data_IF_953860769723
#
_entry.id   IF_953860769723
#
_cell.length_a   1.000
_cell.length_b   1.000
_cell.length_c   1.000
_cell.angle_alpha   90.00
_cell.angle_beta   90.00
_cell.angle_gamma   90.00
#
_symmetry.space_group_name_H-M   'P 1'
#
loop_
_entity.id
_entity.type
_entity.pdbx_description
1 polymer ?
#
# COMPACT_ATOMS: atom_id res chain seq x y z
N UNK A 1 -60.44 -4.81 14.33
CA UNK A 1 -60.30 -5.97 13.46
C UNK A 1 -60.30 -4.54 12.27
N UNK A 2 -58.97 -4.31 11.40
CA UNK A 2 -58.90 -3.97 10.01
C UNK A 2 -57.63 -4.08 10.36
N UNK A 3 -56.79 -5.25 9.81
CA UNK A 3 -55.38 -5.05 9.27
C UNK A 3 -55.22 -4.24 7.94
N UNK A 4 -53.58 -3.51 8.44
CA UNK A 4 -53.26 -2.85 7.40
C UNK A 4 -52.26 -3.75 6.81
N UNK A 5 -51.65 -4.01 5.26
CA UNK A 5 -51.01 -4.92 4.60
C UNK A 5 -49.42 -4.67 4.81
N UNK A 6 -48.53 -5.07 4.71
CA UNK A 6 -46.98 -5.19 4.64
C UNK A 6 -46.81 -4.52 3.30
N UNK A 7 -45.75 -3.80 3.63
CA UNK A 7 -44.97 -3.41 2.74
C UNK A 7 -43.39 -4.61 1.92
N UNK A 8 -43.98 -5.39 1.32
CA UNK A 8 -43.45 -6.52 0.68
C UNK A 8 -41.97 -5.43 0.28
N UNK A 9 -40.99 -6.32 0.55
CA UNK A 9 -38.94 -6.03 0.36
C UNK A 9 -38.91 -6.48 -0.65
N UNK A 10 -39.44 -5.62 -2.18
CA UNK A 10 -38.42 -5.78 -3.41
C UNK A 10 -37.60 -5.25 -3.77
N UNK A 11 -36.65 -6.46 -3.33
CA UNK A 11 -34.90 -6.24 -3.49
C UNK A 11 -35.11 -6.23 -5.16
N UNK A 12 -34.21 -5.46 -6.07
CA UNK A 12 -34.34 -5.79 -7.60
C UNK A 12 -32.36 -6.42 -7.32
N UNK A 13 -32.59 -7.51 -8.49
CA UNK A 13 -31.45 -7.92 -8.36
C UNK A 13 -30.58 -7.45 -9.18
N UNK A 14 -29.61 -7.70 -9.13
CA UNK A 14 -28.46 -6.43 -9.56
C UNK A 14 -28.02 -7.34 -10.97
N UNK A 15 -28.15 -6.71 -11.55
CA UNK A 15 -28.16 -7.00 -13.56
C UNK A 15 -26.48 -6.51 -13.50
N UNK A 16 -26.11 -7.65 -14.35
CA UNK A 16 -24.53 -8.11 -14.60
C UNK A 16 -24.90 -7.41 -16.29
N UNK A 17 -23.62 -6.20 -16.06
CA UNK A 17 -23.44 -5.16 -17.23
C UNK A 17 -22.35 -5.43 -17.91
N UNK A 18 -22.63 -6.08 -18.77
CA UNK A 18 -21.58 -6.58 -19.75
C UNK A 18 -21.18 -5.14 -20.62
N UNK A 19 -19.65 -4.82 -20.02
CA UNK A 19 -18.57 -3.70 -20.93
C UNK A 19 -18.08 -4.92 -21.99
N UNK A 20 -18.90 -4.58 -22.69
CA UNK A 20 -18.07 -5.03 -24.45
C UNK A 20 -17.11 -3.69 -24.59
N UNK A 21 -16.13 -4.41 -24.61
CA UNK A 21 -14.43 -3.69 -25.14
C UNK A 21 -14.94 -3.86 -26.50
N UNK A 22 -14.17 -2.73 -27.30
CA UNK A 22 -14.14 -2.27 -28.91
C UNK A 22 -12.77 -3.06 -29.11
N UNK A 23 -12.56 -3.92 -30.67
CA UNK A 23 -11.70 -4.54 -30.96
C UNK A 23 -10.10 -3.82 -31.33
N UNK A 24 -9.13 -4.50 -30.66
CA UNK A 24 -8.15 -3.87 -30.55
C UNK A 24 -7.36 -3.92 -32.43
N UNK A 25 -7.00 -2.94 -32.40
CA UNK A 25 -6.46 -2.78 -34.10
C UNK A 25 -4.99 -3.03 -33.88
N UNK A 26 -4.56 -3.88 -34.31
CA UNK A 26 -3.18 -4.53 -34.56
C UNK A 26 -2.40 -3.33 -35.32
N UNK A 27 -1.40 -2.84 -34.53
CA UNK A 27 -0.69 -1.72 -35.36
C UNK A 27 0.82 -3.10 -35.41
N UNK A 28 0.95 -3.07 -36.99
CA UNK A 28 2.04 -3.97 -37.15
C UNK A 28 3.54 -3.03 -37.35
N UNK A 29 4.27 -3.59 -37.01
CA UNK A 29 5.82 -3.29 -37.35
C UNK A 29 6.50 -1.91 -37.10
N UNK A 30 6.93 -1.39 -36.62
CA UNK A 30 8.02 -0.40 -37.04
C UNK A 30 9.63 -1.45 -36.62
N UNK A 31 10.52 -1.17 -37.48
CA UNK A 31 12.01 -1.83 -37.63
C UNK A 31 12.91 -0.98 -36.48
N UNK A 32 13.30 -2.23 -36.21
CA UNK A 32 15.04 -1.81 -35.16
C UNK A 32 15.60 -1.25 -36.00
N UNK A 33 16.37 -0.59 -35.54
CA UNK A 33 17.30 0.43 -36.05
C UNK A 33 18.74 0.09 -35.04
N UNK A 34 19.90 -0.52 -35.96
CA UNK A 34 21.10 -0.82 -35.34
C UNK A 34 21.67 0.02 -34.81
N UNK A 35 21.92 -0.49 -32.97
CA UNK A 35 23.24 0.07 -32.32
C UNK A 35 24.25 -0.09 -32.73
N UNK A 36 25.08 1.12 -32.85
CA UNK A 36 26.56 1.06 -33.29
C UNK A 36 27.16 0.76 -32.13
N UNK A 37 27.77 -0.09 -32.11
CA UNK A 37 29.49 -0.59 -31.37
C UNK A 37 30.39 0.95 -31.55
N UNK A 38 30.03 1.12 -30.27
CA UNK A 38 31.54 2.39 -29.92
C UNK A 38 32.12 1.93 -28.62
N UNK A 39 33.53 2.33 -29.08
CA UNK A 39 35.03 1.65 -28.67
C UNK A 39 34.96 2.17 -27.46
N UNK A 40 35.87 0.35 -26.67
CA UNK A 40 36.59 -0.26 -25.92
C UNK A 40 38.06 1.14 -25.78
N UNK A 41 38.24 1.81 -25.64
CA UNK A 41 39.69 1.81 -24.41
C UNK A 41 39.94 3.68 -24.21
N UNK A 42 40.17 3.47 -23.08
CA UNK A 42 41.63 4.57 -22.15
C UNK A 42 41.35 4.26 -20.82
N UNK A 43 42.24 3.06 -20.24
CA UNK A 43 42.99 2.93 -19.01
C UNK A 43 43.86 4.36 -18.36
N UNK A 44 43.47 4.83 -17.46
CA UNK A 44 44.92 5.25 -16.83
C UNK A 44 45.73 6.54 -17.22
N UNK A 45 45.47 7.52 -16.05
CA UNK A 45 46.87 8.14 -15.52
C UNK A 45 46.44 8.94 -14.43
N UNK A 46 46.47 8.70 -13.46
CA UNK A 46 47.10 9.48 -12.30
C UNK A 46 48.25 10.09 -12.78
N UNK A 47 48.22 11.50 -12.77
CA UNK A 47 49.21 12.75 -12.82
C UNK A 47 49.21 13.18 -11.82
N UNK A 48 50.29 12.91 -10.69
CA UNK A 48 50.33 13.83 -9.71
C UNK A 48 50.82 15.06 -10.24
N UNK A 49 50.19 16.11 -9.50
CA UNK A 49 51.13 17.65 -9.44
C UNK A 49 50.02 18.18 -8.37
N UNK A 50 50.41 18.42 -6.95
CA UNK A 50 51.52 19.39 -6.72
C UNK A 50 51.38 20.50 -6.38
N UNK A 51 52.17 21.25 -4.93
CA UNK A 51 51.50 22.38 -4.66
C UNK A 51 50.23 23.07 -3.80
N UNK A 52 49.69 22.71 -3.16
CA UNK A 52 49.11 23.67 -1.88
C UNK A 52 50.10 23.99 -0.59
N UNK A 53 50.61 25.54 -0.56
CA UNK A 53 51.47 25.18 -0.04
C UNK A 53 51.01 25.44 1.97
N UNK A 54 51.82 24.83 2.75
CA UNK A 54 51.98 25.00 4.29
C UNK A 54 51.70 26.37 4.73
N UNK A 55 50.81 26.38 5.73
CA UNK A 55 50.66 26.98 6.85
C UNK A 55 49.70 28.36 6.90
N UNK A 56 48.28 28.19 7.10
CA UNK A 56 47.95 29.27 8.41
C UNK A 56 47.00 28.45 9.25
N UNK A 57 47.65 27.75 10.40
CA UNK A 57 47.02 27.60 12.01
C UNK A 57 47.07 28.85 12.59
N UNK A 58 45.87 29.17 12.58
CA UNK A 58 44.84 29.91 13.98
C UNK A 58 44.29 30.26 13.71
N UNK A 59 42.69 30.50 14.43
CA UNK A 59 41.70 30.69 14.46
C UNK A 59 40.62 30.13 13.70
N UNK A 60 40.11 28.88 14.33
CA UNK A 60 39.20 28.55 14.50
C UNK A 60 38.67 29.25 15.83
N UNK A 61 37.13 30.04 15.49
CA UNK A 61 36.07 30.30 16.89
C UNK A 61 36.27 29.59 17.75
N UNK A 62 36.59 29.79 18.38
CA UNK A 62 36.07 28.47 19.82
C UNK A 62 34.22 28.36 19.77
N UNK A 63 33.49 27.30 19.28
CA UNK A 63 32.45 27.42 19.13
C UNK A 63 32.14 26.68 20.57
N UNK A 64 31.09 27.84 21.54
CA UNK A 64 30.60 27.25 22.70
C UNK A 64 30.40 25.92 22.44
N UNK A 65 30.93 25.22 23.77
CA UNK A 65 30.77 23.79 23.95
C UNK A 65 29.09 23.92 24.36
N UNK A 66 28.15 23.97 23.60
CA UNK A 66 26.93 23.15 24.02
C UNK A 66 26.73 22.44 24.66
N UNK A 67 25.85 22.44 26.48
CA UNK A 67 25.50 22.10 27.30
C UNK A 67 25.09 20.85 26.94
N UNK A 68 25.24 19.64 26.92
CA UNK A 68 24.30 18.40 27.05
C UNK A 68 22.95 19.24 27.76
N UNK A 69 21.75 19.32 26.72
CA UNK A 69 20.59 19.03 26.84
C UNK A 69 20.05 17.67 27.83
N UNK A 70 20.16 17.97 29.28
CA UNK A 70 19.06 16.98 29.73
C UNK A 70 18.10 16.47 29.45
N UNK A 71 18.34 14.81 29.42
CA UNK A 71 16.76 14.25 28.77
C UNK A 71 15.89 14.18 29.48
N UNK A 72 16.15 14.50 30.71
CA UNK A 72 14.80 15.00 31.88
C UNK A 72 14.16 15.72 31.40
N UNK A 73 14.09 16.91 30.65
CA UNK A 73 13.49 18.34 30.23
C UNK A 73 11.90 18.07 29.39
N UNK A 74 12.40 16.91 28.63
CA UNK A 74 11.16 16.47 27.61
C UNK A 74 9.98 16.50 28.15
N UNK A 75 9.10 17.50 28.46
CA UNK A 75 8.22 17.49 28.86
C UNK A 75 6.97 16.62 27.38
N UNK A 76 6.90 15.77 27.24
CA UNK A 76 6.10 15.32 26.46
C UNK A 76 4.74 16.17 26.29
N UNK A 77 4.37 16.50 24.90
CA UNK A 77 3.58 17.36 25.19
C UNK A 77 2.17 16.54 25.37
N UNK A 78 1.03 16.34 26.06
CA UNK A 78 -0.17 15.52 25.99
C UNK A 78 -0.92 16.13 25.14
N UNK A 79 -0.83 15.28 23.77
CA UNK A 79 -1.83 15.66 22.85
C UNK A 79 -3.12 15.40 22.96
N UNK A 80 -3.68 16.30 22.63
CA UNK A 80 -5.23 15.94 22.58
C UNK A 80 -5.62 14.64 22.26
N UNK A 81 -6.61 13.66 23.04
CA UNK A 81 -7.04 12.49 22.90
C UNK A 81 -7.98 12.76 22.11
N UNK A 82 -7.83 11.77 20.79
CA UNK A 82 -9.11 11.77 20.01
C UNK A 82 -10.61 11.01 20.37
N UNK A 83 -11.46 11.79 20.58
CA UNK A 83 -12.69 11.20 20.96
C UNK A 83 -12.93 9.82 20.66
N UNK A 84 -13.67 8.62 21.65
CA UNK A 84 -14.27 7.89 21.10
C UNK A 84 -15.36 7.72 20.60
N UNK A 85 -16.10 6.76 19.65
CA UNK A 85 -17.21 6.96 18.73
C UNK A 85 -18.59 7.34 19.69
N UNK A 86 -18.31 6.75 21.23
CA UNK A 86 -19.28 6.75 21.97
C UNK A 86 -19.54 8.29 22.63
N UNK A 87 -18.50 9.09 22.62
CA UNK A 87 -18.52 10.59 23.01
C UNK A 87 -18.77 11.14 22.12
N UNK A 88 -19.04 10.76 20.56
CA UNK A 88 -19.20 11.61 20.10
C UNK A 88 -20.92 11.52 19.35
N UNK A 89 -21.96 13.26 19.28
CA UNK A 89 -23.10 12.68 19.20
C UNK A 89 -23.91 11.94 18.04
N UNK A 90 -24.58 11.76 17.81
CA UNK A 90 -24.99 10.63 16.88
C UNK A 90 -25.02 11.44 15.27
N UNK A 91 -25.82 12.97 16.00
CA UNK A 91 -26.12 13.78 15.22
C UNK A 91 -24.90 14.43 14.19
N UNK A 92 -23.98 14.23 14.87
CA UNK A 92 -22.66 14.75 14.08
C UNK A 92 -22.07 13.89 13.32
N UNK A 93 -21.40 14.17 12.05
CA UNK A 93 -20.26 14.04 11.54
C UNK A 93 -19.46 12.83 11.88
N UNK A 94 -18.52 11.69 12.04
CA UNK A 94 -17.29 10.93 12.50
C UNK A 94 -16.02 11.78 11.80
N UNK A 95 -16.24 12.40 10.33
CA UNK A 95 -15.34 12.94 9.99
C UNK A 95 -14.76 14.46 10.42
N UNK A 96 -15.77 14.97 11.27
CA UNK A 96 -15.25 16.13 11.85
C UNK A 96 -13.90 15.96 13.60
N UNK A 97 -13.85 14.58 13.49
CA UNK A 97 -13.34 14.63 14.99
C UNK A 97 -12.15 13.61 14.14
N UNK A 98 -12.38 13.12 12.88
CA UNK A 98 -10.99 12.04 12.48
C UNK A 98 -9.91 12.70 11.88
N UNK A 99 -8.80 12.33 11.63
CA UNK A 99 -7.50 13.35 11.28
C UNK A 99 -7.62 12.64 9.53
N UNK A 100 -8.86 12.37 8.93
CA UNK A 100 -8.60 12.17 7.91
C UNK A 100 -8.38 11.42 6.48
N UNK A 101 -8.41 9.84 7.84
CA UNK A 101 -8.01 8.35 7.33
C UNK A 101 -7.83 8.32 5.45
N UNK A 102 -9.42 7.74 5.65
CA UNK A 102 -10.23 8.00 3.82
C UNK A 102 -10.02 8.88 3.27
N UNK A 103 -9.47 10.19 3.26
CA UNK A 103 -8.56 11.54 2.34
C UNK A 103 -7.53 10.93 2.17
N UNK A 104 -6.52 10.23 2.97
CA UNK A 104 -5.35 10.18 2.81
C UNK A 104 -4.96 8.61 1.66
N UNK A 105 -5.99 8.48 1.46
CA UNK A 105 -5.88 7.19 0.29
C UNK A 105 -7.05 6.41 -0.50
N UNK A 106 -7.01 6.15 -1.35
CA UNK A 106 -8.52 5.34 -1.92
C UNK A 106 -8.29 3.76 -2.36
N UNK A 107 -8.61 2.99 -1.79
CA UNK A 107 -9.16 1.37 -2.50
C UNK A 107 -9.87 1.09 -3.62
N UNK A 108 -9.53 0.15 -4.05
CA UNK A 108 -10.92 -0.04 -5.36
C UNK A 108 -10.66 -1.89 -5.28
N UNK A 109 -11.50 -2.23 -5.59
CA UNK A 109 -11.38 -3.39 -5.84
C UNK A 109 -10.99 -4.25 -6.68
N UNK A 110 -10.37 -5.41 -6.48
CA UNK A 110 -9.80 -6.45 -7.07
C UNK A 110 -10.06 -8.04 -7.40
N UNK A 111 -10.45 -8.27 -8.59
CA UNK A 111 -10.50 -9.63 -8.79
C UNK A 111 -9.70 -10.37 -7.81
N UNK A 112 -10.62 -11.64 -7.16
CA UNK A 112 -9.59 -12.82 -6.56
C UNK A 112 -8.70 -12.79 -7.09
N UNK A 113 -7.56 -13.11 -7.27
CA UNK A 113 -6.34 -13.85 -7.87
C UNK A 113 -6.27 -15.56 -7.78
N UNK A 114 -6.74 -16.27 -8.57
CA UNK A 114 -6.67 -17.93 -8.50
C UNK A 114 -5.58 -18.40 -9.72
N UNK A 115 -4.24 -17.49 -10.23
CA UNK A 115 -3.12 -18.16 -10.91
C UNK A 115 -2.42 -17.59 -10.50
N UNK A 116 -0.85 -17.81 -11.00
CA UNK A 116 0.02 -16.87 -10.48
C UNK A 116 0.21 -15.81 -11.28
N UNK A 117 0.22 -15.89 -12.56
CA UNK A 117 0.17 -14.81 -13.38
C UNK A 117 -0.70 -13.59 -12.57
N UNK A 118 -1.98 -13.87 -12.20
CA UNK A 118 -2.76 -12.85 -11.63
C UNK A 118 -2.27 -12.70 -10.59
N UNK A 119 -1.17 -12.81 -9.60
CA UNK A 119 -0.17 -12.36 -8.34
C UNK A 119 0.65 -12.00 -8.79
N UNK A 120 1.20 -12.24 -10.07
CA UNK A 120 2.12 -11.07 -10.21
C UNK A 120 1.62 -9.79 -10.67
N UNK A 121 0.32 -9.73 -11.16
CA UNK A 121 0.22 -8.38 -11.46
C UNK A 121 0.15 -7.61 -10.03
N UNK A 122 0.04 -8.07 -8.72
CA UNK A 122 -0.14 -8.18 -7.60
C UNK A 122 0.94 -7.66 -7.24
N UNK A 123 1.85 -8.46 -7.74
CA UNK A 123 3.65 -7.77 -7.70
C UNK A 123 3.78 -6.67 -7.94
N UNK A 124 3.24 -6.37 -9.56
CA UNK A 124 3.77 -5.67 -9.65
C UNK A 124 2.81 -4.12 -9.69
N UNK A 125 2.15 -4.25 -8.96
CA UNK A 125 1.67 -3.28 -7.92
C UNK A 125 2.13 -2.43 -7.10
N UNK A 126 2.06 -3.13 -6.34
CA UNK A 126 3.81 -3.08 -5.22
C UNK A 126 4.87 -2.89 -5.17
N UNK A 127 5.19 -2.66 -6.76
CA UNK A 127 6.64 -1.82 -7.32
C UNK A 127 6.16 -0.64 -7.17
N UNK A 128 5.01 -0.06 -7.25
CA UNK A 128 5.24 1.39 -7.10
C UNK A 128 4.36 1.70 -6.02
N UNK A 129 5.56 2.95 -5.78
CA UNK A 129 4.98 3.56 -4.04
C UNK A 129 4.35 3.68 -3.89
N UNK A 130 3.61 3.89 -2.50
CA UNK A 130 2.03 4.10 -2.09
C UNK A 130 1.06 3.39 -2.71
N UNK A 131 1.57 1.91 -3.24
CA UNK A 131 0.87 0.74 -3.31
C UNK A 131 0.44 0.14 -2.03
N UNK A 132 -0.58 -0.17 -1.74
CA UNK A 132 -0.90 -1.65 -0.62
C UNK A 132 -1.89 -2.13 -1.06
N UNK A 133 -1.83 -3.77 -1.05
CA UNK A 133 -2.94 -4.73 -1.52
C UNK A 133 -3.70 -5.32 0.21
N UNK A 134 -4.67 -5.53 0.37
CA UNK A 134 -5.23 -6.16 1.48
C UNK A 134 -6.52 -6.97 0.79
N UNK A 135 -6.99 -7.32 1.83
CA UNK A 135 -8.48 -8.74 1.99
C UNK A 135 -9.15 -8.53 3.07
N UNK A 136 -10.52 -8.32 2.64
CA UNK A 136 -11.47 -8.20 4.02
C UNK A 136 -12.20 -9.10 3.36
N UNK A 137 -12.80 -10.45 4.48
CA UNK A 137 -14.15 -11.32 4.01
C UNK A 137 -14.23 -11.96 2.75
N UNK A 138 -12.87 -12.21 2.14
CA UNK A 138 -12.21 -12.74 1.06
C UNK A 138 -12.47 -11.85 -0.06
N UNK A 139 -12.73 -10.48 -0.06
CA UNK A 139 -13.00 -9.75 -1.34
C UNK A 139 -11.25 -9.11 -1.00
N UNK A 140 -10.93 -8.82 -2.28
CA UNK A 140 -9.89 -7.95 -2.43
C UNK A 140 -9.80 -6.40 -2.72
N UNK A 141 -8.67 -5.90 -2.18
CA UNK A 141 -8.50 -4.75 -2.46
C UNK A 141 -7.27 -3.89 -2.52
N UNK A 142 -6.82 -2.92 -4.07
CA UNK A 142 -5.64 -2.28 -3.75
C UNK A 142 -5.95 -0.91 -3.23
N UNK A 143 -5.12 -0.53 -2.01
CA UNK A 143 -5.31 0.87 -1.62
C UNK A 143 -3.67 1.83 -2.47
N UNK A 144 -4.17 2.84 -3.01
CA UNK A 144 -3.33 3.86 -3.42
C UNK A 144 -3.07 4.90 -2.02
N UNK A 145 -1.83 5.17 -1.56
CA UNK A 145 -1.37 6.18 -0.23
C UNK A 145 -1.47 7.33 -0.94
N UNK A 146 -2.60 8.53 -0.96
CA UNK A 146 -2.28 9.57 -1.95
C UNK A 146 -3.64 10.51 -1.08
N UNK A 147 -2.87 11.48 -0.85
CA UNK A 147 -3.47 13.15 -0.13
C UNK A 147 -4.47 13.38 -1.01
N UNK A 148 -5.97 13.60 -0.44
CA UNK A 148 -7.37 14.03 -1.34
C UNK A 148 -6.79 15.90 -2.02
N UNK A 149 -6.59 16.12 -2.71
CA UNK A 149 -6.12 17.32 -3.45
C UNK A 149 -7.30 18.86 -2.62
N UNK A 150 -8.54 18.56 -1.79
CA UNK A 150 -9.31 18.95 -1.45
C UNK A 150 -9.55 19.01 0.01
N UNK A 151 -8.54 17.98 0.74
CA UNK A 151 -8.36 18.04 2.09
C UNK A 151 -7.83 19.76 2.77
N UNK A 152 -8.35 19.89 3.65
CA UNK A 152 -7.90 21.12 4.33
C UNK A 152 -6.84 20.68 5.49
N UNK A 153 -6.35 22.03 6.29
CA UNK A 153 -5.21 21.89 7.18
C UNK A 153 -6.02 21.58 8.39
N UNK A 154 -7.22 21.52 8.66
CA UNK A 154 -8.18 21.30 9.86
C UNK A 154 -8.84 19.74 9.43
N UNK A 155 -7.76 18.80 8.60
CA UNK A 155 -8.70 17.45 8.66
C UNK A 155 -10.05 17.40 7.53
N UNK A 156 -10.61 18.61 7.19
CA UNK A 156 -12.39 18.45 6.84
C UNK A 156 -12.48 18.75 5.10
N UNK A 157 -13.49 17.75 4.31
CA UNK A 157 -13.16 18.25 2.74
C UNK A 157 -13.74 19.69 2.45
N UNK A 158 -12.69 20.16 1.84
CA UNK A 158 -12.91 21.41 0.99
C UNK A 158 -14.31 21.65 0.15
N UNK A 159 -14.49 20.51 -0.05
CA UNK A 159 -15.52 21.01 -0.85
C UNK A 159 -16.93 19.70 -1.04
N UNK A 160 -16.97 19.69 0.12
CA UNK A 160 -18.48 18.87 0.79
C UNK A 160 -19.42 18.89 0.39
N UNK A 161 -20.30 20.07 -0.05
CA UNK A 161 -21.62 19.63 -0.71
C UNK A 161 -21.39 19.05 -2.24
N UNK A 162 -20.30 19.57 -3.02
CA UNK A 162 -20.05 19.29 -4.25
C UNK A 162 -18.93 18.23 -4.59
N UNK A 163 -19.23 17.08 -3.52
CA UNK A 163 -18.48 15.80 -3.77
C UNK A 163 -18.53 15.00 -4.21
N UNK A 164 -17.85 14.31 -4.96
CA UNK A 164 -18.12 12.66 -6.18
C UNK A 164 -19.13 12.08 -5.11
N UNK A 165 -19.91 11.28 -6.12
CA UNK A 165 -21.50 10.21 -5.72
C UNK A 165 -20.71 9.54 -4.55
N UNK A 166 -19.25 8.69 -4.83
CA UNK A 166 -18.56 7.75 -4.06
C UNK A 166 -18.11 8.22 -2.84
N UNK A 167 -18.18 9.05 -2.53
CA UNK A 167 -17.66 10.15 -1.14
C UNK A 167 -18.62 10.33 -0.53
N UNK A 168 -20.03 10.48 -1.26
CA UNK A 168 -21.21 10.59 -0.83
C UNK A 168 -22.21 9.14 -0.27
N UNK A 169 -21.89 8.20 -0.87
CA UNK A 169 -22.07 7.10 -0.47
C UNK A 169 -21.28 6.61 0.71
N UNK A 170 -20.37 7.31 1.04
CA UNK A 170 -19.64 6.57 2.31
C UNK A 170 -20.59 6.91 3.73
N UNK A 171 -20.49 5.89 4.37
CA UNK A 171 -21.01 5.98 5.52
C UNK A 171 -20.92 5.53 6.65
N UNK A 172 -20.95 5.55 8.25
CA UNK A 172 -20.31 5.29 9.36
C UNK A 172 -20.24 3.77 10.04
N UNK A 173 -20.70 2.74 9.35
CA UNK A 173 -20.93 1.91 9.70
C UNK A 173 -19.60 1.03 9.76
N UNK A 174 -19.20 0.94 8.85
CA UNK A 174 -18.11 0.33 8.52
C UNK A 174 -16.26 0.95 8.81
N UNK A 175 -16.63 2.21 9.50
CA UNK A 175 -15.13 3.38 9.02
C UNK A 175 -14.34 2.57 10.27
N UNK A 176 -13.49 2.49 9.75
CA UNK A 176 -12.03 3.00 9.96
C UNK A 176 -11.40 4.01 11.22
N UNK A 177 -12.99 4.56 11.61
CA UNK A 177 -12.56 5.88 13.02
C UNK A 177 -11.75 5.09 13.87
N UNK A 178 -12.22 4.08 14.37
CA UNK A 178 -11.43 3.36 15.52
C UNK A 178 -10.38 2.57 14.72
N UNK A 179 -9.34 2.39 16.04
CA UNK A 179 -8.17 1.83 15.76
C UNK A 179 -8.35 0.37 16.25
N UNK A 180 -9.41 -0.41 16.14
CA UNK A 180 -9.87 -1.71 16.35
C UNK A 180 -9.83 -2.54 15.15
N UNK A 181 -10.10 -2.02 13.96
CA UNK A 181 -9.73 -3.01 12.49
C UNK A 181 -8.58 -3.67 12.31
N UNK A 182 -8.27 -4.58 11.37
CA UNK A 182 -7.54 -6.03 11.37
C UNK A 182 -7.90 -6.33 9.93
N UNK A 183 -7.00 -6.30 8.99
CA UNK A 183 -7.25 -6.99 7.84
C UNK A 183 -7.03 -8.42 8.02
N UNK A 184 -7.59 -9.38 6.97
CA UNK A 184 -7.33 -10.74 6.95
C UNK A 184 -5.63 -10.72 6.58
N UNK A 185 -5.54 -10.04 5.26
CA UNK A 185 -4.03 -9.82 5.16
C UNK A 185 -3.95 -8.68 4.72
N UNK A 186 -2.98 -7.91 4.73
CA UNK A 186 -1.76 -6.87 4.30
C UNK A 186 -0.67 -7.08 3.90
N UNK A 187 -0.29 -6.45 2.11
CA UNK A 187 0.51 -6.55 1.49
C UNK A 187 1.19 -4.99 1.35
N UNK A 188 2.16 -4.75 1.60
CA UNK A 188 3.34 -3.70 1.35
C UNK A 188 4.36 -4.13 0.18
N UNK A 189 4.28 -5.14 -0.08
CA UNK A 189 5.57 -5.49 -0.57
C UNK A 189 5.63 -6.73 -1.31
N UNK A 190 6.35 -6.57 -2.80
CA UNK A 190 6.19 -7.54 -3.80
C UNK A 190 6.43 -8.86 -3.42
N UNK A 191 7.27 -9.05 -2.32
CA UNK A 191 8.06 -10.14 -1.82
C UNK A 191 6.89 -11.06 -0.82
N UNK A 192 6.01 -10.42 0.26
CA UNK A 192 5.43 -11.15 0.37
C UNK A 192 4.35 -11.90 0.10
N UNK A 193 4.07 -11.05 -0.97
CA UNK A 193 3.20 -11.66 -2.21
C UNK A 193 3.59 -12.91 -2.80
N UNK A 194 5.00 -13.37 -3.16
CA UNK A 194 5.88 -14.44 -3.50
C UNK A 194 5.44 -15.02 -2.47
N UNK A 195 6.03 -14.84 -1.28
CA UNK A 195 5.93 -16.43 0.23
C UNK A 195 3.93 -16.69 0.11
N UNK A 196 3.08 -15.71 -0.20
CA UNK A 196 1.39 -15.94 -0.18
C UNK A 196 1.35 -16.99 -1.16
N UNK A 197 1.96 -16.63 -3.06
CA UNK A 197 1.94 -17.23 -3.91
C UNK A 197 2.39 -18.51 -3.13
N UNK A 198 3.06 -18.82 -2.98
CA UNK A 198 3.76 -20.00 -2.59
C UNK A 198 3.43 -20.85 -1.77
N UNK A 199 2.63 -20.92 -0.51
CA UNK A 199 1.37 -21.18 0.58
C UNK A 199 1.10 -21.32 -0.25
N UNK A 200 -0.05 -20.84 -1.09
CA UNK A 200 -1.72 -20.94 -1.93
C UNK A 200 -1.29 -21.82 -2.45
N UNK A 201 -0.18 -21.65 -3.98
CA UNK A 201 -0.26 -22.44 -5.00
C UNK A 201 0.53 -23.79 -5.21
N UNK A 202 1.92 -24.04 -3.54
CA UNK A 202 2.88 -24.26 -4.03
C UNK A 202 3.92 -23.67 -4.63
N UNK A 203 5.18 -24.29 -4.64
CA UNK A 203 6.73 -24.24 -5.15
C UNK A 203 6.71 -23.68 -6.70
N UNK A 204 5.63 -24.57 -7.43
CA UNK A 204 5.33 -24.62 -9.03
C UNK A 204 4.15 -24.52 -9.38
N UNK A 205 2.82 -24.29 -8.08
CA UNK A 205 1.72 -24.27 -8.65
C UNK A 205 1.48 -22.88 -9.74
N UNK A 206 0.55 -23.14 -10.77
CA UNK A 206 -0.13 -22.58 -11.44
C UNK A 206 -1.26 -22.05 -10.89
N UNK A 207 -2.06 -22.41 -10.72
CA UNK A 207 -3.26 -22.35 -10.07
C UNK A 207 -3.68 -22.61 -8.53
N UNK A 208 -4.64 -22.35 -8.01
CA UNK A 208 -5.10 -23.11 -6.67
C UNK A 208 -5.14 -24.20 -6.12
N UNK A 209 -4.55 -24.95 -5.50
CA UNK A 209 -4.62 -26.46 -5.44
C UNK A 209 -3.96 -27.20 -6.07
N UNK A 210 -2.89 -26.66 -6.82
CA UNK A 210 -1.81 -27.65 -7.90
C UNK A 210 -0.82 -27.69 -6.70
N UNK A 211 -0.11 -27.33 -5.63
CA UNK A 211 0.50 -27.39 -4.54
C UNK A 211 -0.09 -28.92 -3.83
N UNK A 212 -0.90 -29.20 -3.50
CA UNK A 212 -1.93 -30.61 -3.27
C UNK A 212 -1.95 -31.32 -4.12
N UNK A 213 -1.21 -31.16 -5.24
CA UNK A 213 -1.45 -32.41 -6.53
C UNK A 213 -0.24 -33.69 -6.03
N UNK A 214 -0.46 -34.69 -6.41
CA UNK A 214 0.32 -36.17 -6.24
C UNK A 214 1.76 -35.73 -6.62
N UNK A 215 1.36 -35.22 -7.76
CA UNK A 215 3.71 -34.96 -8.32
C UNK A 215 3.98 -33.77 -7.40
N UNK A 216 3.23 -32.77 -6.99
CA UNK A 216 3.81 -31.63 -6.67
C UNK A 216 4.27 -32.30 -4.54
N UNK A 217 3.42 -33.08 -3.72
CA UNK A 217 3.64 -33.42 -2.73
C UNK A 217 4.99 -33.81 -1.96
N UNK A 218 5.76 -34.48 -3.57
CA UNK A 218 6.93 -34.47 -3.04
C UNK A 218 8.09 -33.69 -2.71
N UNK A 219 7.74 -32.25 -2.99
CA UNK A 219 8.28 -31.07 -2.62
C UNK A 219 7.80 -30.63 -1.48
N UNK A 220 9.03 -30.47 -0.50
CA UNK A 220 8.33 -30.11 0.99
C UNK A 220 8.22 -28.36 0.50
N UNK A 221 7.04 -28.18 1.48
CA UNK A 221 6.57 -26.16 1.59
C UNK A 221 7.79 -25.89 2.38
N UNK A 222 8.44 -26.89 3.40
CA UNK A 222 9.43 -26.45 4.23
C UNK A 222 10.58 -26.18 3.18
N UNK A 223 11.55 -25.36 3.56
CA UNK A 223 12.76 -25.14 2.92
C UNK A 223 13.85 -25.69 3.86
N UNK A 224 14.92 -26.15 3.10
CA UNK A 224 16.00 -26.34 3.33
C UNK A 224 16.50 -26.58 5.10
N UNK A 225 16.95 -27.18 5.87
CA UNK A 225 16.84 -27.04 7.22
C UNK A 225 17.52 -26.15 7.83
N UNK A 226 17.45 -25.48 8.30
CA UNK A 226 18.62 -23.75 9.04
C UNK A 226 19.77 -24.45 9.30
N UNK A 227 20.73 -24.10 9.29
CA UNK A 227 22.14 -24.18 9.93
C UNK A 227 21.24 -23.68 11.69
N UNK A 228 21.67 -24.86 12.59
CA UNK A 228 21.04 -24.95 14.14
C UNK A 228 21.71 -23.54 14.36
N UNK A 229 21.65 -22.52 15.04
CA UNK A 229 22.06 -21.92 16.14
C UNK A 229 23.02 -22.57 16.61
N UNK A 230 23.98 -21.78 16.90
CA UNK A 230 25.37 -22.05 18.53
C UNK A 230 24.51 -22.10 19.65
N UNK A 231 24.49 -23.47 20.33
CA UNK A 231 24.02 -23.26 21.36
C UNK A 231 25.26 -23.09 22.61
N UNK A 232 25.43 -22.08 22.85
CA UNK A 232 26.44 -21.54 23.64
C UNK A 232 26.55 -22.62 25.50
#
# INVERSE_FOLDING_TARGET
>A
MDSLPGLDDHRPPCGRGSWSLPPRRRQSTRRRLPCTRGDRRLAARASRCGRCPLYIWSRFPILPRSSPVSTADVVLPLLPSKPTREDVPQDRVLCEFCTAKCCNYFALPLETPTTREEFDYIRWFLLHDHATVFTEEGDWYMCVHTTCKHLRADHRCGIYETRPDICRAYTTDECEYEDDWVYDQYFETPEQVVEYMDAVLGPDGERIGDGRRRKSRGRSIRGPKPALLPIL
#
